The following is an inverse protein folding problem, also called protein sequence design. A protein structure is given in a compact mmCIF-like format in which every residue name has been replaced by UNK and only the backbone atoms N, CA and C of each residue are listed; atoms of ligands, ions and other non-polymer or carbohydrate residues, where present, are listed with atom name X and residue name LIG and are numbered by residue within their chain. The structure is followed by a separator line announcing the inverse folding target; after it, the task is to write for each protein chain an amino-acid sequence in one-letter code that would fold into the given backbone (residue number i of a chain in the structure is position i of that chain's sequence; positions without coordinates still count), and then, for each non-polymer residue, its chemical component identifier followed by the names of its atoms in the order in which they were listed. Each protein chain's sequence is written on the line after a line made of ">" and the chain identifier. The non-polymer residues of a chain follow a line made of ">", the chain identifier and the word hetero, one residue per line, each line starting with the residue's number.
data_IF_743749022037
#
_entry.id   IF_743749022037
#
_cell.length_a   1.000
_cell.length_b   1.000
_cell.length_c   1.000
_cell.angle_alpha   90.00
_cell.angle_beta   90.00
_cell.angle_gamma   90.00
#
_symmetry.space_group_name_H-M   'P 1'
#
loop_
_entity.id
_entity.type
_entity.pdbx_description
1 polymer ?
#
# COMPACT_ATOMS: atom_id res chain seq x y z
N UNK A 1 -6.78 22.92 -26.39
CA UNK A 1 -7.40 21.59 -26.14
C UNK A 1 -6.97 20.68 -24.93
N UNK A 2 -8.27 20.02 -24.05
CA UNK A 2 -7.90 19.02 -23.42
C UNK A 2 -8.39 17.50 -24.26
N UNK A 3 -7.65 16.67 -23.94
CA UNK A 3 -8.03 15.09 -24.01
C UNK A 3 -8.51 14.33 -22.51
N UNK A 4 -9.69 13.69 -22.94
CA UNK A 4 -10.60 13.27 -22.08
C UNK A 4 -10.17 11.64 -22.29
N UNK A 5 -10.36 10.66 -21.38
CA UNK A 5 -10.13 9.53 -21.72
C UNK A 5 -12.05 9.00 -20.68
N UNK A 6 -12.73 8.64 -21.62
CA UNK A 6 -13.83 7.77 -20.90
C UNK A 6 -13.98 6.72 -20.65
N UNK A 7 -13.55 5.76 -19.77
CA UNK A 7 -13.96 3.72 -20.10
C UNK A 7 -15.18 3.76 -19.64
N UNK A 8 -15.63 2.90 -20.28
CA UNK A 8 -16.69 2.00 -19.65
C UNK A 8 -16.72 0.80 -19.40
N UNK A 9 -16.54 0.46 -18.30
CA UNK A 9 -17.01 -1.03 -17.66
C UNK A 9 -18.07 -1.67 -17.87
N UNK A 10 -17.82 -3.07 -18.11
CA UNK A 10 -19.54 -3.94 -18.11
C UNK A 10 -19.11 -5.33 -17.35
N UNK A 11 -19.68 -5.55 -16.98
CA UNK A 11 -19.55 -6.98 -16.43
C UNK A 11 -18.37 -6.80 -15.04
N UNK A 12 -18.00 -5.61 -14.47
CA UNK A 12 -16.90 -5.63 -13.32
C UNK A 12 -17.38 -6.44 -12.23
N UNK A 13 -16.74 -7.63 -11.73
CA UNK A 13 -16.91 -8.25 -10.19
C UNK A 13 -16.24 -7.64 -9.17
N UNK A 14 -15.12 -6.80 -9.69
CA UNK A 14 -13.82 -6.78 -8.70
C UNK A 14 -13.04 -6.00 -9.02
N UNK A 15 -12.70 -4.49 -8.29
CA UNK A 15 -11.42 -3.80 -8.67
C UNK A 15 -10.46 -3.85 -7.73
N UNK A 16 -9.01 -3.52 -8.22
CA UNK A 16 -8.15 -3.85 -7.22
C UNK A 16 -7.51 -1.86 -7.34
N UNK A 17 -7.75 -1.12 -5.88
CA UNK A 17 -7.70 0.02 -5.52
C UNK A 17 -5.68 -0.21 -5.12
N UNK A 18 -4.84 1.04 -6.07
CA UNK A 18 -3.54 0.56 -5.25
C UNK A 18 -2.95 2.11 -4.36
N UNK A 19 -2.88 2.36 -3.22
CA UNK A 19 -2.23 3.07 -2.57
C UNK A 19 -1.01 3.46 -2.44
N UNK A 20 -0.06 4.05 -2.68
CA UNK A 20 0.88 4.18 -2.40
C UNK A 20 1.60 4.72 -1.19
N UNK A 21 1.93 3.72 -0.28
CA UNK A 21 2.68 4.12 0.81
C UNK A 21 4.31 4.40 1.17
N UNK A 22 5.22 4.56 -0.36
CA UNK A 22 6.08 4.70 -0.28
C UNK A 22 6.74 4.59 -1.72
N UNK A 23 7.83 5.65 -2.03
CA UNK A 23 8.82 5.08 -3.72
C UNK A 23 9.85 5.69 -3.15
N UNK A 24 10.92 5.16 -4.32
CA UNK A 24 12.09 5.66 -4.90
C UNK A 24 13.27 5.70 -3.83
N UNK A 25 13.78 4.99 -2.88
CA UNK A 25 14.30 5.47 -1.84
C UNK A 25 15.85 4.07 -1.39
N UNK A 26 16.49 4.53 -1.66
CA UNK A 26 17.94 4.12 -1.10
C UNK A 26 18.46 3.92 0.56
N UNK A 27 18.12 3.34 1.41
CA UNK A 27 17.74 2.83 2.72
C UNK A 27 19.16 2.50 3.48
N UNK A 28 19.97 3.01 3.86
CA UNK A 28 21.31 2.28 4.81
C UNK A 28 20.70 1.91 6.13
N UNK A 29 20.16 2.65 6.96
CA UNK A 29 19.60 2.99 8.17
C UNK A 29 18.39 1.83 8.81
N UNK A 30 18.88 0.87 9.76
CA UNK A 30 17.98 0.22 10.27
C UNK A 30 16.52 1.27 11.18
N UNK A 31 15.24 0.54 11.19
CA UNK A 31 14.61 1.15 11.98
C UNK A 31 14.05 2.76 10.95
N UNK A 32 14.16 3.16 9.90
CA UNK A 32 14.42 3.90 9.41
C UNK A 32 12.45 4.33 8.81
N UNK A 33 11.67 4.93 9.18
CA UNK A 33 10.67 5.28 8.72
C UNK A 33 10.69 5.84 7.67
N UNK A 34 10.37 5.38 6.51
CA UNK A 34 10.28 6.50 5.08
C UNK A 34 9.53 7.42 5.03
N UNK A 35 10.65 8.73 5.02
CA UNK A 35 9.55 10.06 4.68
C UNK A 35 8.50 10.65 4.20
N UNK A 36 7.67 9.21 3.08
CA UNK A 36 7.12 9.57 2.13
C UNK A 36 5.94 8.81 2.19
N UNK A 37 4.80 9.87 1.69
CA UNK A 37 3.20 9.49 1.68
C UNK A 37 2.57 8.55 3.19
N UNK A 38 1.90 9.12 3.48
CA UNK A 38 1.02 8.55 4.31
C UNK A 38 -0.14 8.56 4.23
N UNK A 39 -0.72 7.67 3.98
CA UNK A 39 -2.11 7.16 3.54
C UNK A 39 -2.99 7.31 4.63
N UNK A 40 -4.38 7.57 4.15
CA UNK A 40 -5.31 7.49 5.17
C UNK A 40 -5.96 6.37 4.41
N UNK A 41 -6.51 5.17 4.84
CA UNK A 41 -7.08 4.13 4.55
C UNK A 41 -8.55 3.88 5.34
N UNK A 42 -9.56 4.31 4.78
CA UNK A 42 -10.52 4.11 5.28
C UNK A 42 -11.33 3.00 4.43
N UNK A 43 -11.28 1.78 5.35
CA UNK A 43 -12.01 0.32 4.33
C UNK A 43 -13.25 0.57 4.61
N UNK A 44 -14.17 0.91 5.46
CA UNK A 44 -15.13 1.51 5.39
C UNK A 44 -16.03 1.72 3.63
N UNK A 45 -15.33 2.49 3.20
CA UNK A 45 -15.41 2.81 1.49
C UNK A 45 -15.61 1.60 0.34
N UNK A 46 -15.50 0.45 0.92
CA UNK A 46 -15.20 -0.92 0.03
C UNK A 46 -16.45 -1.85 0.66
N UNK A 47 -16.87 -2.50 -0.53
CA UNK A 47 -17.52 -3.34 -0.11
C UNK A 47 -16.67 -4.94 0.16
N UNK A 48 -16.63 -5.46 0.94
CA UNK A 48 -15.94 -6.66 1.59
C UNK A 48 -14.37 -6.69 1.10
N UNK A 49 -13.94 -6.27 1.43
CA UNK A 49 -12.43 -5.78 1.05
C UNK A 49 -11.50 -6.54 1.38
N UNK A 50 -10.59 -7.10 0.90
CA UNK A 50 -9.32 -7.90 1.12
C UNK A 50 -8.24 -7.35 0.68
N UNK A 51 -7.29 -7.09 2.04
CA UNK A 51 -6.18 -5.84 1.97
C UNK A 51 -4.83 -6.82 1.92
N UNK A 52 -3.79 -6.11 0.98
CA UNK A 52 -2.49 -6.67 0.81
C UNK A 52 -1.31 -5.14 0.92
N UNK A 53 -0.47 -6.05 1.26
CA UNK A 53 1.11 -4.80 1.28
C UNK A 53 1.84 -5.81 0.82
N UNK A 54 2.10 -4.91 -0.35
CA UNK A 54 3.01 -4.89 -1.76
C UNK A 54 4.56 -4.10 -1.58
N UNK A 55 5.55 -4.60 -1.94
CA UNK A 55 6.70 -3.93 -2.26
C UNK A 55 7.46 -4.62 -3.70
N UNK A 56 8.29 -3.20 -4.18
CA UNK A 56 9.05 -3.72 -5.00
C UNK A 56 10.03 -3.11 -4.93
N UNK A 57 11.35 -4.13 -4.29
CA UNK A 57 12.92 -3.66 -4.10
C UNK A 57 13.64 -4.77 -3.65
N UNK A 58 14.59 -4.46 -3.30
CA UNK A 58 16.10 -5.75 -3.52
C UNK A 58 16.50 -5.35 -2.54
N UNK A 59 17.17 -6.57 -1.88
CA UNK A 59 18.32 -6.43 -1.36
C UNK A 59 18.68 -7.99 -0.96
N UNK A 60 20.27 -7.66 -0.72
CA UNK A 60 20.96 -9.59 -1.29
C UNK A 60 21.12 -9.86 0.48
N UNK A 61 20.09 -10.11 1.51
CA UNK A 61 20.38 -10.38 2.49
C UNK A 61 18.82 -10.83 3.25
N UNK A 62 19.25 -11.97 3.85
CA UNK A 62 17.64 -12.38 4.52
C UNK A 62 17.40 -12.32 5.92
N UNK A 63 17.49 -10.87 5.94
CA UNK A 63 17.27 -9.95 7.48
C UNK A 63 16.71 -8.68 6.84
N UNK A 64 16.48 -7.93 6.12
CA UNK A 64 15.52 -6.94 5.66
C UNK A 64 14.31 -7.18 5.65
N UNK A 65 13.45 -6.41 6.31
CA UNK A 65 12.11 -6.52 5.98
C UNK A 65 11.35 -5.14 6.45
N UNK A 66 10.66 -4.67 5.15
CA UNK A 66 9.89 -3.84 4.91
C UNK A 66 8.32 -3.85 5.75
N UNK A 67 7.68 -3.29 6.50
CA UNK A 67 6.34 -3.13 7.22
C UNK A 67 5.85 -1.80 6.90
N UNK A 68 4.44 -2.33 7.03
CA UNK A 68 3.16 -1.50 6.58
C UNK A 68 3.20 -1.06 8.04
N UNK A 69 2.78 0.28 8.71
CA UNK A 69 3.07 0.90 10.15
C UNK A 69 1.57 1.37 9.51
N UNK A 70 1.12 1.01 10.85
CA UNK A 70 -0.10 2.18 11.24
C UNK A 70 0.23 2.86 12.57
N UNK A 71 0.14 4.51 11.94
CA UNK A 71 0.34 5.33 12.60
C UNK A 71 -1.38 6.01 13.30
N UNK A 72 -2.15 5.69 13.91
CA UNK A 72 -3.45 5.70 14.13
C UNK A 72 -4.37 7.54 13.18
N UNK A 73 -4.54 7.63 13.89
CA UNK A 73 -5.04 9.33 13.32
C UNK A 73 -3.93 10.28 12.89
N UNK A 74 -2.68 10.31 13.67
CA UNK A 74 -1.88 11.31 13.22
C UNK A 74 -0.84 11.66 11.92
N UNK A 75 -0.65 12.63 11.91
CA UNK A 75 0.13 12.76 11.19
C UNK A 75 1.14 13.55 11.10
N UNK A 76 2.04 14.07 12.54
CA UNK A 76 3.19 13.84 13.00
C UNK A 76 4.29 13.66 11.97
N UNK A 77 3.97 12.06 11.51
CA UNK A 77 5.13 10.93 10.94
C UNK A 77 5.93 10.37 11.20
N UNK A 78 6.09 10.34 12.91
CA UNK A 78 7.13 9.20 13.67
C UNK A 78 6.22 8.55 14.84
N UNK A 79 7.03 7.19 14.92
CA UNK A 79 6.23 6.35 15.56
C UNK A 79 4.83 5.27 15.12
N UNK A 80 4.79 4.20 15.75
CA UNK A 80 3.50 3.56 15.30
C UNK A 80 3.77 2.41 15.51
N UNK A 81 2.75 1.40 15.26
CA UNK A 81 2.85 -0.40 15.61
C UNK A 81 3.06 -0.61 13.73
N UNK A 82 3.73 -1.89 13.85
CA UNK A 82 3.76 -2.88 12.95
C UNK A 82 2.31 -3.59 12.60
N UNK A 83 1.85 -3.26 11.33
CA UNK A 83 0.28 -3.72 11.01
C UNK A 83 0.73 -5.27 10.90
N UNK A 84 0.15 -6.44 11.74
CA UNK A 84 0.63 -7.44 11.53
C UNK A 84 0.13 -8.50 10.21
N UNK A 85 1.07 -8.95 10.01
CA UNK A 85 1.36 -10.19 9.12
C UNK A 85 1.79 -8.83 7.90
N UNK A 86 2.23 -7.99 8.05
CA UNK A 86 2.95 -6.87 6.39
C UNK A 86 4.32 -6.94 6.53
N UNK A 87 4.74 -7.97 6.89
CA UNK A 87 6.62 -8.13 7.04
C UNK A 87 6.81 -8.45 5.66
N UNK A 88 7.30 -7.74 4.71
CA UNK A 88 7.90 -8.33 3.87
C UNK A 88 9.94 -8.46 3.77
N UNK A 89 10.18 -9.62 3.65
CA UNK A 89 11.49 -9.90 3.69
C UNK A 89 12.12 -9.81 1.82
N UNK A 90 13.22 -8.88 1.78
CA UNK A 90 13.11 -8.48 0.39
C UNK A 90 15.01 -9.60 0.21
N UNK A 91 15.01 -10.84 -0.04
CA UNK A 91 16.30 -11.71 -0.33
C UNK A 91 16.51 -11.86 -1.74
N UNK A 92 17.07 -11.04 -2.47
CA UNK A 92 17.45 -10.92 -3.57
C UNK A 92 18.42 -10.30 -4.27
N UNK A 93 19.37 -10.55 -5.04
CA UNK A 93 19.86 -9.20 -5.61
C UNK A 93 19.54 -8.13 -6.60
N UNK A 94 18.87 -9.13 -6.84
CA UNK A 94 17.85 -8.52 -8.37
C UNK A 94 16.51 -7.62 -8.10
N UNK A 95 15.81 -6.94 -8.71
CA UNK A 95 14.32 -6.48 -8.31
C UNK A 95 13.05 -7.44 -8.31
N UNK A 96 12.66 -7.49 -7.06
CA UNK A 96 11.43 -8.35 -6.99
C UNK A 96 10.34 -8.06 -6.39
N UNK A 97 9.32 -8.00 -6.94
CA UNK A 97 7.79 -7.92 -6.40
C UNK A 97 7.56 -9.00 -5.34
N UNK A 98 7.16 -8.64 -4.39
CA UNK A 98 6.71 -9.27 -3.10
C UNK A 98 5.32 -9.15 -2.22
N UNK A 99 4.42 -9.71 -2.60
CA UNK A 99 2.51 -9.34 -2.04
C UNK A 99 2.84 -10.41 -0.63
N UNK A 100 2.16 -9.56 0.54
CA UNK A 100 1.75 -9.96 1.85
C UNK A 100 0.65 -11.34 1.34
N UNK A 101 0.53 -11.82 2.39
CA UNK A 101 -1.03 -12.57 2.58
C UNK A 101 -2.22 -11.03 2.99
N UNK A 102 -3.10 -11.52 3.15
CA UNK A 102 -4.24 -10.71 3.38
C UNK A 102 -3.85 -10.26 4.85
N UNK A 103 -4.10 -8.73 4.74
CA UNK A 103 -3.69 -8.12 6.36
C UNK A 103 -5.30 -7.19 7.34
N UNK A 104 -5.42 -7.24 8.35
CA UNK A 104 -6.33 -6.47 8.56
C UNK A 104 -5.91 -5.08 9.41
N UNK A 105 -5.57 -3.87 8.39
CA UNK A 105 -5.17 -2.42 8.43
C UNK A 105 -6.78 -2.05 9.44
N UNK A 106 -6.18 -1.45 10.30
CA UNK A 106 -6.81 -0.59 11.35
C UNK A 106 -7.99 0.67 10.18
N UNK A 107 -9.12 0.17 9.70
CA UNK A 107 -10.39 1.73 8.86
C UNK A 107 -10.00 2.80 9.86
N UNK A 108 -9.92 4.31 9.11
CA UNK A 108 -10.12 5.34 9.14
C UNK A 108 -8.34 5.88 9.55
N UNK A 109 -7.19 4.49 9.95
CA UNK A 109 -5.91 5.16 10.07
C UNK A 109 -5.36 5.32 8.73
N UNK A 110 -3.88 5.85 9.67
CA UNK A 110 -3.08 6.48 8.47
C UNK A 110 -1.55 5.54 8.27
N UNK A 111 -1.11 5.21 7.16
CA UNK A 111 -0.29 4.18 7.29
C UNK A 111 1.18 4.74 6.51
N UNK A 112 1.93 4.11 6.63
CA UNK A 112 3.48 4.21 6.06
C UNK A 112 4.53 3.17 6.28
N UNK A 113 5.36 2.85 5.30
CA UNK A 113 6.38 2.28 5.36
C UNK A 113 7.83 2.83 6.14
N UNK A 114 8.06 1.05 6.76
CA UNK A 114 9.49 1.41 7.30
C UNK A 114 10.21 0.19 7.14
N UNK A 115 11.27 0.28 7.03
CA UNK A 115 12.26 -0.58 7.10
C UNK A 115 12.73 -0.92 8.46
N UNK A 116 12.61 -2.57 8.95
CA UNK A 116 12.66 -2.71 10.50
C UNK A 116 14.32 -2.95 10.68
N UNK A 117 15.19 -3.65 9.64
CA UNK A 117 16.58 -3.94 10.55
C UNK A 117 17.88 -4.34 9.44
N UNK A 118 18.53 -3.57 8.83
CA UNK A 118 19.55 -3.42 8.56
C UNK A 118 20.46 -2.28 8.63
N UNK A 119 22.10 -2.25 8.68
CA UNK A 119 22.84 -1.44 8.08
C UNK A 119 23.15 -1.13 6.24
N UNK A 120 22.39 -2.56 6.11
CA UNK A 120 22.65 -2.94 4.30
C UNK A 120 21.63 -1.87 3.62
N UNK A 121 21.84 -1.55 2.21
CA UNK A 121 21.28 -0.76 1.44
C UNK A 121 19.75 -1.44 1.45
N UNK A 122 19.09 -1.16 1.19
CA UNK A 122 17.90 -1.82 0.70
C UNK A 122 17.10 -0.69 -0.10
N UNK A 123 17.25 -0.68 -1.86
CA UNK A 123 16.81 -0.46 -3.27
C UNK A 123 15.06 -0.28 -2.91
N UNK A 124 14.48 0.64 -2.58
CA UNK A 124 13.31 0.34 -2.85
C UNK A 124 12.71 1.25 -3.74
N UNK A 125 12.25 0.25 -4.71
CA UNK A 125 10.94 1.17 -5.92
C UNK A 125 10.16 1.78 -5.41
N UNK A 126 9.16 0.84 -4.68
CA UNK A 126 7.91 1.55 -3.85
C UNK A 126 7.35 0.18 -2.87
N UNK A 127 6.40 0.69 -2.42
CA UNK A 127 5.17 0.04 -1.79
C UNK A 127 4.06 0.42 -1.92
N UNK A 128 3.03 -0.46 -2.01
CA UNK A 128 1.76 -0.32 -1.86
C UNK A 128 0.75 -0.93 -0.75
N UNK A 129 -0.38 -0.14 -0.56
CA UNK A 129 -1.82 -1.27 0.14
C UNK A 129 -2.39 -1.40 -0.87
N UNK A 130 -2.76 -2.40 -1.00
CA UNK A 130 -3.22 -3.02 -2.40
C UNK A 130 -4.55 -3.54 -2.00
N UNK A 131 -6.22 -2.80 -1.77
CA UNK A 131 -7.30 -3.27 -1.97
C UNK A 131 -7.93 -3.49 -3.07
N UNK A 132 -8.43 -4.73 -2.61
CA UNK A 132 -8.87 -5.84 -3.18
C UNK A 132 -10.34 -5.76 -3.06
N UNK A 133 -11.55 -5.31 -3.54
CA UNK A 133 -13.25 -4.83 -2.77
C UNK A 133 -13.61 -5.34 -4.47
N UNK A 134 -15.23 -5.47 -3.95
CA UNK A 134 -16.38 -6.09 -4.78
C UNK A 134 -16.72 -5.32 -5.34
N UNK A 135 -17.36 -4.62 -6.44
CA UNK A 135 -17.34 -3.57 -7.19
C UNK A 135 -19.21 -3.86 -6.83
N UNK A 136 -19.82 -2.62 -6.29
CA UNK A 136 -21.17 -2.71 -5.86
C UNK A 136 -21.45 -1.63 -6.97
N UNK A 137 -22.15 -1.93 -7.91
CA UNK A 137 -22.59 -1.06 -9.35
C UNK A 137 -23.65 0.05 -8.04
N UNK A 138 -23.47 1.39 -8.41
CA UNK A 138 -24.88 2.34 -8.20
C UNK A 138 -26.00 1.86 -8.59
N UNK A 139 -26.79 2.47 -7.43
CA UNK A 139 -27.87 2.59 -7.22
C UNK A 139 -28.82 2.66 -9.15
N UNK A 140 -29.61 1.50 -9.94
CA UNK A 140 -30.31 1.87 -11.38
C UNK A 140 -31.15 3.32 -10.98
N UNK A 141 -30.77 4.97 -12.02
CA UNK A 141 -31.15 6.01 -11.92
C UNK A 141 -30.29 6.89 -11.24
N UNK A 142 -29.21 6.44 -10.46
CA UNK A 142 -28.14 7.43 -10.02
C UNK A 142 -27.20 7.96 -11.63
N UNK A 143 -26.86 9.14 -11.94
CA UNK A 143 -26.11 9.75 -12.94
C UNK A 143 -24.69 9.06 -12.16
N UNK A 144 -24.22 8.07 -12.48
CA UNK A 144 -22.68 7.57 -12.24
C UNK A 144 -21.85 8.40 -12.66
N UNK A 145 -21.30 9.07 -11.69
CA UNK A 145 -19.57 9.66 -12.55
C UNK A 145 -19.05 9.17 -11.19
N UNK A 146 -18.21 7.11 -12.01
CA UNK A 146 -17.46 6.93 -10.68
C UNK A 146 -16.37 7.67 -10.86
N UNK A 147 -15.24 8.48 -9.97
CA UNK A 147 -14.26 9.02 -10.26
C UNK A 147 -13.67 7.48 -9.38
N UNK A 148 -12.81 7.53 -10.49
CA UNK A 148 -11.53 6.52 -10.09
C UNK A 148 -10.27 7.52 -9.74
N UNK A 149 -10.19 8.26 -8.47
CA UNK A 149 -9.16 8.92 -8.13
C UNK A 149 -7.57 8.12 -8.22
#
# INVERSE_FOLDING_TARGET
>A
MTARLYVKLTNLSKAEILYRVARGESITTGGYDVPHQRILLDTSLFSSPTIYFEGVSYCSDNVERLFLRDHGENDSGVNGSDVAGSGINFNSATKIRIRTNSITPTSGNRFYTRKAASTNVLELTHTLIVVQAEYVAPPVGGKSFGYIF
#
